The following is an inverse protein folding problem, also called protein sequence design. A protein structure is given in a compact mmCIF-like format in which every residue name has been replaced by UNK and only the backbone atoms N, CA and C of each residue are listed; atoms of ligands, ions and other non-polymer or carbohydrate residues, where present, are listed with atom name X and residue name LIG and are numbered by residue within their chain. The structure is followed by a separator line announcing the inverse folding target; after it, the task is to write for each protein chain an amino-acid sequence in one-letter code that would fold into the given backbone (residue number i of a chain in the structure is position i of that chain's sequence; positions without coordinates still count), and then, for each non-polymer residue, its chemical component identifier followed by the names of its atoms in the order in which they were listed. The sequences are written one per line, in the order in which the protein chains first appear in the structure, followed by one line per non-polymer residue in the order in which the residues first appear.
data_IF_887686330215
#
_entry.id   IF_887686330215
#
_cell.length_a   1.000
_cell.length_b   1.000
_cell.length_c   1.000
_cell.angle_alpha   90.00
_cell.angle_beta   90.00
_cell.angle_gamma   90.00
#
_symmetry.space_group_name_H-M   'P 1'
#
loop_
_entity.id
_entity.type
_entity.pdbx_description
1 polymer ?
#
# COMPACT_ATOMS: atom_id res chain seq x y z
N UNK A 1 -20.62 -20.79 -3.04
CA UNK A 1 -18.95 -19.48 -2.23
C UNK A 1 -20.35 -18.88 -1.17
N UNK A 2 -19.61 -19.05 -0.19
CA UNK A 2 -20.17 -17.58 0.70
C UNK A 2 -19.57 -16.28 0.30
N UNK A 3 -19.94 -15.54 0.11
CA UNK A 3 -19.57 -13.97 0.05
C UNK A 3 -18.75 -13.30 0.76
N UNK A 4 -17.50 -13.29 0.62
CA UNK A 4 -16.74 -12.92 1.89
C UNK A 4 -17.57 -11.59 2.71
N UNK A 5 -17.00 -11.54 3.96
CA UNK A 5 -18.29 -10.33 4.40
C UNK A 5 -16.92 -9.20 4.13
N UNK A 6 -17.97 -7.88 3.99
CA UNK A 6 -17.18 -6.89 3.66
C UNK A 6 -16.68 -6.72 4.28
N UNK A 7 -16.70 -6.37 6.22
CA UNK A 7 -16.12 -6.41 6.97
C UNK A 7 -15.10 -6.82 7.11
N UNK A 8 -14.76 -8.04 6.78
CA UNK A 8 -12.99 -9.08 6.64
C UNK A 8 -12.58 -8.01 5.78
N UNK A 9 -12.80 -8.21 4.37
CA UNK A 9 -11.99 -7.53 3.54
C UNK A 9 -11.71 -6.30 3.73
N UNK A 10 -12.62 -4.90 4.90
CA UNK A 10 -11.54 -3.70 5.15
C UNK A 10 -10.78 -3.89 6.09
N UNK A 11 -10.98 -5.03 6.89
CA UNK A 11 -10.41 -5.11 8.37
C UNK A 11 -8.62 -5.61 7.48
N UNK A 12 -8.68 -6.48 6.42
CA UNK A 12 -7.78 -6.94 6.07
C UNK A 12 -7.05 -6.04 5.04
N UNK A 13 -7.65 -4.86 4.68
CA UNK A 13 -7.05 -4.36 4.31
C UNK A 13 -6.54 -3.04 4.93
N UNK A 14 -7.03 -3.14 6.16
CA UNK A 14 -6.51 -1.88 7.33
C UNK A 14 -5.21 -2.65 7.95
N UNK A 15 -5.10 -4.03 8.19
CA UNK A 15 -3.65 -4.82 8.75
C UNK A 15 -2.72 -4.81 7.64
N UNK A 16 -3.35 -4.84 6.07
CA UNK A 16 -2.59 -4.92 5.13
C UNK A 16 -1.76 -3.24 5.27
N UNK A 17 -2.24 -2.24 4.69
CA UNK A 17 -1.70 -0.88 4.97
C UNK A 17 -0.83 -0.32 6.32
N UNK A 18 -1.00 -0.96 7.70
CA UNK A 18 -0.70 -0.65 8.91
C UNK A 18 0.48 -1.44 8.30
N UNK A 19 0.81 -2.63 7.76
CA UNK A 19 2.30 -3.21 7.97
C UNK A 19 2.78 -2.52 6.64
N UNK A 20 2.33 -1.81 5.53
CA UNK A 20 3.13 -1.12 4.94
C UNK A 20 4.10 0.09 4.96
N UNK A 21 3.10 0.74 6.27
CA UNK A 21 3.47 1.74 6.97
C UNK A 21 4.35 1.25 7.93
N UNK A 22 4.45 0.65 8.43
CA UNK A 22 5.47 -0.43 9.50
C UNK A 22 6.74 -0.64 8.31
N UNK A 23 6.75 -1.00 7.37
CA UNK A 23 7.79 -2.04 6.57
C UNK A 23 8.23 -0.73 6.08
N UNK A 24 7.77 0.46 5.29
CA UNK A 24 8.33 1.84 4.67
C UNK A 24 8.69 3.13 5.74
N UNK A 25 8.08 2.74 6.88
CA UNK A 25 9.33 2.97 8.21
C UNK A 25 10.51 2.77 8.49
N UNK A 26 10.38 1.32 7.91
CA UNK A 26 11.89 0.59 8.11
C UNK A 26 13.08 0.58 6.99
N UNK A 27 12.13 1.62 6.02
CA UNK A 27 12.91 1.32 4.44
C UNK A 27 12.57 0.25 3.59
N UNK A 28 12.34 -0.40 4.31
CA UNK A 28 11.98 -1.99 3.68
C UNK A 28 10.55 -2.25 2.86
N UNK A 29 10.80 -1.69 1.58
CA UNK A 29 10.27 -1.19 -0.08
C UNK A 29 10.18 -2.76 -0.34
N UNK A 30 10.69 -3.53 -0.32
CA UNK A 30 10.61 -4.72 -0.92
C UNK A 30 9.54 -5.61 0.05
N UNK A 31 9.44 -6.16 0.85
CA UNK A 31 8.01 -6.03 1.55
C UNK A 31 7.12 -5.84 1.67
N UNK A 32 6.68 -3.96 0.95
CA UNK A 32 5.72 -3.53 0.09
C UNK A 32 5.24 -4.28 -1.01
N UNK A 33 6.12 -4.09 -1.85
CA UNK A 33 6.16 -5.08 -3.23
C UNK A 33 5.54 -6.54 -3.39
N UNK A 34 6.53 -7.06 -2.29
CA UNK A 34 5.86 -8.54 -2.18
C UNK A 34 4.47 -8.61 -2.03
N UNK A 35 4.16 -8.00 -1.10
CA UNK A 35 2.70 -7.80 -0.67
C UNK A 35 2.05 -6.86 -1.18
N UNK A 36 1.90 -6.39 -2.18
CA UNK A 36 0.75 -5.84 -3.40
C UNK A 36 -0.04 -6.05 -3.84
N UNK A 37 0.21 -7.60 -4.59
CA UNK A 37 -0.58 -8.72 -5.15
C UNK A 37 -2.11 -9.10 -4.22
N UNK A 38 -1.13 -8.89 -3.14
CA UNK A 38 -2.31 -9.31 -2.24
C UNK A 38 -3.32 -7.78 -2.05
N UNK A 39 -2.62 -6.84 -1.68
CA UNK A 39 -3.25 -5.46 -1.81
C UNK A 39 -4.50 -5.37 -3.43
N UNK A 40 -4.16 -5.65 -4.30
CA UNK A 40 -4.74 -6.01 -5.60
C UNK A 40 -5.68 -6.69 -5.50
N UNK A 41 -5.98 -7.71 -4.63
CA UNK A 41 -7.02 -8.80 -4.78
C UNK A 41 -8.32 -8.49 -3.50
N UNK A 42 -7.28 -7.31 -2.57
CA UNK A 42 -8.69 -7.34 -1.57
C UNK A 42 -9.60 -5.67 -2.58
N UNK A 43 -8.60 -5.41 -3.16
CA UNK A 43 -9.00 -3.96 -3.73
C UNK A 43 -10.44 -4.44 -4.83
N UNK A 44 -9.81 -5.43 -5.60
CA UNK A 44 -10.39 -6.14 -6.55
C UNK A 44 -11.71 -6.56 -5.79
N UNK A 45 -12.48 -7.44 -4.78
CA UNK A 45 -12.73 -7.60 -4.15
C UNK A 45 -14.31 -6.51 -3.26
N UNK A 46 -13.36 -5.58 -3.21
CA UNK A 46 -14.14 -4.42 -2.51
C UNK A 46 -14.61 -3.88 -3.45
N UNK A 47 -14.44 -3.50 -4.73
CA UNK A 47 -15.00 -3.20 -5.89
C UNK A 47 -15.93 -3.61 -6.36
N UNK A 48 -16.15 -5.45 -6.51
CA UNK A 48 -17.13 -6.10 -6.38
C UNK A 48 -18.51 -6.19 -5.75
N UNK A 49 -18.24 -5.67 -4.69
CA UNK A 49 -19.24 -5.40 -3.37
C UNK A 49 -20.96 -4.64 -4.28
N UNK A 50 -21.41 -5.05 -3.92
CA UNK A 50 -22.96 -4.85 -3.96
C UNK A 50 -23.32 -3.52 -2.72
N UNK A 51 -22.97 -2.56 -2.50
CA UNK A 51 -23.29 -1.49 -1.69
C UNK A 51 -25.02 -1.11 -2.13
N UNK A 52 -25.22 -1.21 -2.50
CA UNK A 52 -26.77 -0.46 -2.63
C UNK A 52 -27.89 -1.49 -2.00
N UNK A 53 -27.16 -3.10 -2.03
CA UNK A 53 -27.81 -4.16 -1.33
C UNK A 53 -27.47 -3.86 0.22
N UNK A 54 -26.62 -3.26 1.44
CA UNK A 54 -26.44 -3.16 2.48
C UNK A 54 -27.24 -2.19 2.90
N UNK A 55 -27.52 -2.75 4.51
CA UNK A 55 -28.69 -1.94 5.23
C UNK A 55 -27.86 -0.57 5.62
N UNK A 56 -28.42 0.64 5.66
CA UNK A 56 -27.65 1.82 5.85
C UNK A 56 -27.21 1.92 7.05
N UNK A 57 -27.25 1.33 8.51
CA UNK A 57 -26.31 1.37 9.42
C UNK A 57 -25.34 0.87 9.36
N UNK A 58 -24.94 -0.57 8.49
CA UNK A 58 -23.95 -1.41 8.15
C UNK A 58 -22.61 -0.24 7.14
N UNK A 59 -23.67 0.47 6.29
CA UNK A 59 -22.61 1.33 5.18
C UNK A 59 -22.14 2.73 6.05
N UNK A 60 -22.88 2.90 7.20
CA UNK A 60 -22.32 3.99 7.95
C UNK A 60 -20.88 3.65 8.90
N UNK A 61 -21.49 2.32 9.61
CA UNK A 61 -20.07 1.82 9.90
C UNK A 61 -19.24 1.21 8.74
N UNK A 62 -19.15 0.96 7.81
CA UNK A 62 -18.11 0.67 7.14
C UNK A 62 -17.45 1.98 6.17
N UNK A 63 -18.17 2.94 6.02
CA UNK A 63 -18.04 4.21 5.81
C UNK A 63 -16.89 4.77 7.03
N UNK A 64 -16.75 5.20 7.94
CA UNK A 64 -15.62 5.12 8.96
C UNK A 64 -14.07 4.63 8.47
N UNK A 65 -14.76 3.00 8.82
CA UNK A 65 -13.66 2.19 8.66
C UNK A 65 -12.51 2.58 7.19
N UNK A 66 -13.64 2.64 6.07
CA UNK A 66 -12.69 3.07 4.56
C UNK A 66 -12.04 4.36 4.95
N UNK A 67 -12.70 5.19 5.97
CA UNK A 67 -11.93 7.01 5.99
C UNK A 67 -10.57 6.70 6.52
N UNK A 68 -10.92 5.70 7.49
CA UNK A 68 -9.60 5.34 8.43
C UNK A 68 -8.68 4.71 7.52
N UNK A 69 -9.47 3.74 6.66
CA UNK A 69 -7.93 3.41 5.60
C UNK A 69 -7.48 4.24 4.78
N UNK A 70 -8.42 4.97 4.12
CA UNK A 70 -7.53 6.17 3.32
C UNK A 70 -6.68 6.94 3.88
N UNK A 71 -6.76 7.27 5.22
CA UNK A 71 -5.39 7.95 5.64
C UNK A 71 -4.37 7.28 5.85
N UNK A 72 -4.35 5.92 6.25
CA UNK A 72 -3.00 5.17 6.34
C UNK A 72 -2.80 4.80 5.12
N UNK A 73 -3.37 5.00 3.65
CA UNK A 73 -2.72 5.04 2.33
C UNK A 73 -2.06 5.89 1.80
N UNK A 74 -2.78 7.22 2.71
CA UNK A 74 -2.25 9.06 2.22
C UNK A 74 -1.04 8.94 2.93
N UNK A 75 -0.71 8.24 4.17
CA UNK A 75 0.43 8.84 4.72
C UNK A 75 1.36 7.38 3.80
N UNK A 76 1.10 6.47 3.21
CA UNK A 76 1.73 5.50 2.46
C UNK A 76 2.61 6.45 1.24
N UNK A 77 1.67 7.05 0.43
CA UNK A 77 1.86 8.27 -0.30
C UNK A 77 2.76 9.07 -0.19
N UNK A 78 2.64 9.78 1.17
CA UNK A 78 3.38 10.45 1.45
C UNK A 78 4.89 10.10 1.86
N UNK A 79 5.33 9.18 2.51
CA UNK A 79 6.37 8.42 2.51
C UNK A 79 7.10 7.86 1.34
N UNK A 80 6.10 7.46 0.35
CA UNK A 80 6.73 6.70 -1.22
C UNK A 80 7.16 8.49 -2.01
N UNK A 81 6.64 9.46 -1.73
CA UNK A 81 7.50 10.98 -2.41
C UNK A 81 8.37 11.30 -1.51
N UNK A 82 8.39 11.24 -0.13
CA UNK A 82 10.13 11.53 0.48
C UNK A 82 10.98 10.60 0.09
N UNK A 83 10.90 9.38 0.03
CA UNK A 83 11.64 8.19 -0.76
C UNK A 83 12.27 8.53 -2.30
N UNK A 84 11.36 9.24 -2.80
CA UNK A 84 11.61 9.36 -4.44
C UNK A 84 13.18 10.47 -4.63
N UNK A 85 13.71 11.27 -3.63
CA UNK A 85 14.84 11.63 -3.78
C UNK A 85 15.86 10.64 -3.39
N UNK A 86 15.72 10.02 -2.53
CA UNK A 86 16.68 8.95 -2.09
C UNK A 86 16.97 7.98 -3.06
N UNK A 87 16.06 7.53 -3.68
CA UNK A 87 15.93 6.37 -4.49
C UNK A 87 17.11 7.10 -5.62
N UNK A 88 16.66 8.72 -6.08
CA UNK A 88 17.35 9.32 -7.31
C UNK A 88 18.45 9.47 -6.90
N UNK A 89 19.02 9.64 -5.81
CA UNK A 89 20.45 9.73 -5.10
C UNK A 89 21.10 8.13 -4.83
N UNK A 90 20.77 7.30 -5.05
CA UNK A 90 21.22 5.72 -4.75
C UNK A 90 21.48 5.35 -6.73
N UNK A 91 20.48 5.57 -7.50
CA UNK A 91 20.43 5.69 -8.59
C UNK A 91 22.06 6.83 -9.35
N UNK A 92 21.60 7.87 -8.97
CA UNK A 92 23.38 8.93 -9.36
C UNK A 92 24.40 7.94 -8.97
N UNK A 93 24.49 7.59 -7.67
CA UNK A 93 25.83 7.04 -6.52
C UNK A 93 25.93 5.89 -7.71
N UNK A 94 25.24 5.17 -7.82
CA UNK A 94 25.38 3.89 -8.63
C UNK A 94 26.03 3.63 -10.10
N UNK A 95 25.51 5.24 -10.66
CA UNK A 95 25.80 5.09 -12.71
C UNK A 95 27.39 6.05 -11.95
N UNK A 96 27.98 6.69 -10.72
CA UNK A 96 28.94 7.26 -10.75
C UNK A 96 30.18 6.43 -10.48
N UNK A 97 29.76 5.56 -9.48
CA UNK A 97 30.42 4.03 -9.10
C UNK A 97 30.97 3.47 -10.56
N UNK A 98 29.70 3.47 -11.62
CA UNK A 98 30.16 2.29 -12.63
C UNK A 98 30.94 2.90 -13.37
N UNK A 99 30.90 4.51 -13.71
CA UNK A 99 31.56 5.21 -14.66
C UNK A 99 32.98 5.13 -13.75
N UNK A 100 33.09 5.25 -12.81
CA UNK A 100 34.65 5.20 -12.38
C UNK A 100 35.32 3.84 -12.50
N UNK A 101 34.57 2.49 -12.46
CA UNK A 101 35.40 1.51 -12.15
C UNK A 101 35.33 1.07 -14.01
N UNK A 102 34.74 1.56 -14.86
CA UNK A 102 35.12 1.84 -16.22
C UNK A 102 36.15 2.26 -16.64
N UNK A 103 36.14 3.50 -16.08
CA UNK A 103 37.69 4.66 -16.38
C UNK A 103 38.45 4.18 -15.81
N UNK A 104 38.83 3.19 -14.52
CA UNK A 104 39.75 2.03 -14.07
C UNK A 104 40.00 0.97 -14.74
N UNK A 105 39.58 0.62 -15.86
CA UNK A 105 40.05 -0.60 -16.26
C UNK A 105 40.68 -0.16 -17.60
#
# INVERSE_FOLDING_TARGET
MAVPDVSIIVQAMHALAARFNEAVSRGDWQAVFDAMPQWQVLQGQLRDIDWQAMAPAQRDALAQSLRNLQTLVDGLAEHAEAWRPELAALLQGSTTSSKLQQAYR
#
